data_IF_162985381083
#
_entry.id   IF_162985381083
#
_cell.length_a   1.000
_cell.length_b   1.000
_cell.length_c   1.000
_cell.angle_alpha   90.00
_cell.angle_beta   90.00
_cell.angle_gamma   90.00
#
_symmetry.space_group_name_H-M   'P 1'
#
loop_
_entity.id
_entity.type
_entity.pdbx_description
1 polymer ?
#
# COMPACT_ATOMS: atom_id res chain seq x y z
N UNK A 1 -40.34 -14.40 -17.31
CA UNK A 1 -39.24 -13.57 -16.73
C UNK A 1 -38.73 -12.95 -17.83
N UNK A 2 -37.53 -11.50 -17.14
CA UNK A 2 -36.95 -11.18 -18.45
C UNK A 2 -36.19 -11.81 -19.09
N UNK A 3 -35.76 -12.09 -20.27
CA UNK A 3 -34.39 -12.55 -21.03
C UNK A 3 -33.19 -11.83 -21.04
N UNK A 4 -32.49 -12.12 -21.90
CA UNK A 4 -31.05 -11.27 -21.92
C UNK A 4 -31.14 -10.21 -22.64
N UNK A 5 -31.99 -10.30 -23.75
CA UNK A 5 -31.93 -9.30 -24.75
C UNK A 5 -32.90 -8.34 -24.00
N UNK A 6 -34.21 -8.49 -23.18
CA UNK A 6 -34.73 -7.60 -22.26
C UNK A 6 -33.75 -6.76 -21.51
N UNK A 7 -32.66 -7.33 -20.80
CA UNK A 7 -31.36 -6.29 -20.36
C UNK A 7 -30.63 -5.35 -21.30
N UNK A 8 -30.53 -5.93 -22.33
CA UNK A 8 -29.89 -5.46 -23.62
C UNK A 8 -30.69 -4.10 -24.10
N UNK A 9 -32.04 -4.63 -24.37
CA UNK A 9 -33.16 -3.40 -25.01
C UNK A 9 -33.14 -2.42 -24.03
N UNK A 10 -32.98 -2.66 -22.86
CA UNK A 10 -33.46 -1.43 -22.07
C UNK A 10 -32.13 -0.71 -21.83
N UNK A 11 -30.66 -1.17 -22.03
CA UNK A 11 -29.57 -0.30 -21.67
C UNK A 11 -29.35 0.14 -23.10
N UNK A 12 -29.64 -0.25 -24.22
CA UNK A 12 -29.80 0.41 -25.57
C UNK A 12 -31.09 1.47 -25.39
N UNK A 13 -32.01 1.43 -24.77
CA UNK A 13 -33.00 2.52 -25.20
C UNK A 13 -32.62 3.68 -24.15
N UNK A 14 -31.26 3.55 -23.07
CA UNK A 14 -30.99 4.81 -22.55
C UNK A 14 -29.64 5.28 -23.24
N UNK A 15 -29.41 4.79 -24.16
CA UNK A 15 -28.23 5.19 -25.09
C UNK A 15 -27.00 4.34 -24.81
N UNK A 16 -26.70 3.21 -23.77
CA UNK A 16 -25.29 2.51 -23.96
C UNK A 16 -26.11 1.20 -24.46
N UNK A 17 -24.77 0.96 -25.23
CA UNK A 17 -24.29 -0.59 -25.92
C UNK A 17 -23.24 -1.28 -25.31
N UNK A 18 -23.05 -1.19 -24.21
CA UNK A 18 -21.90 -1.91 -23.31
C UNK A 18 -22.53 -1.57 -21.97
N UNK A 19 -22.47 -3.26 -21.46
CA UNK A 19 -22.90 -2.98 -20.01
C UNK A 19 -21.95 -2.47 -19.32
N UNK A 20 -20.63 -2.52 -19.37
CA UNK A 20 -19.42 -1.57 -18.62
C UNK A 20 -19.87 -0.32 -18.40
N UNK A 21 -19.89 0.47 -19.64
CA UNK A 21 -19.97 1.83 -20.36
C UNK A 21 -21.21 2.22 -19.31
N UNK A 22 -22.44 0.92 -18.91
CA UNK A 22 -23.86 1.96 -18.52
C UNK A 22 -23.42 1.62 -16.96
N UNK A 23 -22.80 0.53 -16.80
CA UNK A 23 -22.19 0.25 -14.91
C UNK A 23 -21.22 1.88 -14.85
N UNK A 24 -20.36 2.02 -15.02
CA UNK A 24 -19.68 3.40 -15.41
C UNK A 24 -20.48 4.72 -15.16
N UNK A 25 -21.05 4.55 -16.01
CA UNK A 25 -22.07 5.85 -16.03
C UNK A 25 -23.30 5.94 -14.20
N UNK A 26 -23.77 4.67 -14.80
CA UNK A 26 -24.69 4.47 -12.87
C UNK A 26 -24.08 4.84 -11.52
N UNK A 27 -22.42 4.40 -12.18
CA UNK A 27 -21.96 4.29 -11.07
C UNK A 27 -20.97 5.97 -10.50
N UNK A 28 -20.77 6.94 -11.69
CA UNK A 28 -20.10 7.99 -11.98
C UNK A 28 -18.97 7.60 -12.27
N UNK A 29 -18.63 6.96 -12.59
CA UNK A 29 -17.35 6.39 -12.50
C UNK A 29 -16.28 6.45 -13.68
N UNK A 30 -17.19 7.35 -14.73
CA UNK A 30 -16.95 7.91 -16.12
C UNK A 30 -16.56 9.51 -15.45
N UNK A 31 -16.79 9.82 -14.26
CA UNK A 31 -16.23 11.59 -13.88
C UNK A 31 -14.73 10.84 -12.99
N UNK A 32 -13.74 11.21 -13.26
CA UNK A 32 -12.72 11.62 -12.16
C UNK A 32 -12.54 12.67 -11.69
N UNK A 33 -12.42 12.40 -10.56
CA UNK A 33 -12.34 13.15 -9.53
C UNK A 33 -10.91 13.94 -9.57
N UNK A 34 -10.52 15.15 -9.10
CA UNK A 34 -9.79 16.12 -9.49
C UNK A 34 -9.26 15.81 -7.83
N UNK A 35 -7.41 16.01 -7.65
CA UNK A 35 -6.76 15.51 -6.68
C UNK A 35 -7.13 16.89 -6.03
N UNK A 36 -7.47 16.68 -4.92
CA UNK A 36 -7.60 17.70 -3.83
C UNK A 36 -6.09 17.66 -2.67
N UNK A 37 -5.48 18.50 -3.24
CA UNK A 37 -4.10 18.78 -2.80
C UNK A 37 -3.71 19.23 -1.56
N UNK A 38 -5.57 19.38 -0.95
CA UNK A 38 -4.75 20.25 0.90
C UNK A 38 -5.26 19.04 1.21
N UNK A 39 -6.01 18.45 1.28
CA UNK A 39 -6.80 17.01 2.15
C UNK A 39 -5.59 16.21 1.83
N UNK A 40 -5.10 16.06 0.75
CA UNK A 40 -3.35 15.24 0.39
C UNK A 40 -2.46 15.91 1.06
N UNK A 41 -2.58 17.06 1.97
CA UNK A 41 -1.22 18.12 2.86
C UNK A 41 -1.51 17.43 4.07
N UNK A 42 -3.20 17.92 4.64
CA UNK A 42 -3.60 17.03 5.69
C UNK A 42 -3.19 15.78 5.79
N UNK A 43 -3.72 14.79 5.19
CA UNK A 43 -3.00 13.30 5.02
C UNK A 43 -1.95 13.18 5.23
N UNK A 44 -0.76 13.62 4.81
CA UNK A 44 0.24 13.71 5.32
C UNK A 44 1.08 14.02 6.02
N UNK A 45 0.60 14.86 6.63
CA UNK A 45 1.15 15.43 7.88
C UNK A 45 0.06 14.61 9.12
N UNK A 46 -0.43 13.73 9.06
CA UNK A 46 -1.34 12.71 9.71
C UNK A 46 -0.15 11.95 9.80
N UNK A 47 0.04 11.32 9.02
CA UNK A 47 1.22 10.90 8.71
C UNK A 47 2.30 10.41 9.90
N UNK A 48 2.99 11.76 10.05
CA UNK A 48 4.07 12.49 10.45
C UNK A 48 3.38 12.39 11.95
N UNK A 49 2.58 12.77 12.32
CA UNK A 49 1.75 12.91 13.93
C UNK A 49 1.78 11.37 14.31
N UNK A 50 0.83 10.96 13.67
CA UNK A 50 0.81 8.94 13.39
C UNK A 50 2.31 8.48 14.13
N UNK A 51 3.59 8.60 12.90
CA UNK A 51 4.92 7.67 13.64
C UNK A 51 5.55 8.91 14.78
N UNK A 52 4.75 9.99 15.00
CA UNK A 52 5.87 10.40 16.18
C UNK A 52 5.53 10.11 17.30
N UNK A 53 3.74 9.33 17.84
CA UNK A 53 3.61 9.08 18.53
C UNK A 53 3.91 7.60 18.58
N UNK A 54 3.93 6.79 17.72
CA UNK A 54 4.79 5.64 17.21
C UNK A 54 5.97 5.72 18.43
N UNK A 55 6.92 6.43 17.27
CA UNK A 55 8.41 6.30 18.30
C UNK A 55 8.24 6.91 19.34
N UNK A 56 7.51 7.79 20.43
CA UNK A 56 7.54 8.10 21.89
C UNK A 56 7.82 6.67 22.61
N UNK A 57 6.67 5.34 21.97
CA UNK A 57 6.73 4.32 22.75
C UNK A 57 7.25 3.30 22.28
N UNK A 58 7.95 3.18 21.16
CA UNK A 58 9.11 2.26 20.47
C UNK A 58 10.18 1.74 21.08
N UNK A 59 10.42 0.78 21.26
CA UNK A 59 11.63 -0.14 21.98
C UNK A 59 13.37 0.72 20.83
N UNK A 60 12.77 0.24 19.69
CA UNK A 60 13.93 1.32 19.19
C UNK A 60 13.79 2.59 18.54
N UNK A 61 13.35 3.46 19.56
CA UNK A 61 12.70 4.82 19.38
C UNK A 61 14.31 5.50 19.22
N UNK A 62 14.09 6.18 17.67
CA UNK A 62 14.99 7.34 16.78
C UNK A 62 14.72 8.36 17.24
N UNK A 63 15.72 8.69 18.30
CA UNK A 63 16.51 10.70 18.10
C UNK A 63 15.73 11.35 17.43
N UNK A 64 15.72 12.48 17.65
CA UNK A 64 14.72 13.47 17.11
C UNK A 64 15.20 13.91 15.77
N UNK A 65 16.54 13.80 15.52
CA UNK A 65 17.37 13.83 14.05
C UNK A 65 17.20 12.39 13.33
N UNK A 66 17.19 11.16 13.84
CA UNK A 66 16.79 10.13 13.07
C UNK A 66 15.54 10.28 12.23
N UNK A 67 14.22 11.00 12.99
CA UNK A 67 13.36 10.76 12.93
C UNK A 67 12.67 11.92 11.97
N UNK A 68 13.68 12.92 12.18
CA UNK A 68 13.55 14.04 11.09
C UNK A 68 13.62 13.21 9.77
N UNK A 69 15.07 13.15 9.93
CA UNK A 69 15.56 12.33 8.36
C UNK A 69 14.79 11.20 7.98
N UNK A 70 14.01 10.39 8.59
CA UNK A 70 13.10 9.59 8.63
C UNK A 70 11.71 10.11 7.75
N UNK A 71 11.26 10.93 8.31
CA UNK A 71 10.05 11.92 7.81
C UNK A 71 10.47 12.67 6.54
N UNK A 72 11.54 13.40 6.36
CA UNK A 72 12.03 14.40 4.91
C UNK A 72 12.43 13.10 4.03
N UNK A 73 12.86 11.39 4.36
CA UNK A 73 13.13 10.73 3.68
C UNK A 73 11.88 9.45 3.27
N UNK A 74 11.18 9.03 3.60
CA UNK A 74 10.52 8.33 3.90
C UNK A 74 8.82 8.68 3.59
N UNK A 75 8.43 10.13 3.74
CA UNK A 75 7.47 10.67 3.76
C UNK A 75 7.32 11.54 2.52
N UNK A 76 8.50 12.80 2.81
CA UNK A 76 7.96 14.16 1.46
C UNK A 76 9.05 13.59 0.14
N UNK A 77 10.00 12.66 0.12
CA UNK A 77 10.70 12.45 -0.99
C UNK A 77 9.53 11.62 -1.53
N UNK A 78 9.19 10.44 -0.74
CA UNK A 78 8.06 9.82 -1.64
C UNK A 78 6.90 10.36 -2.21
N UNK A 79 6.21 11.52 -1.21
CA UNK A 79 4.95 12.16 -1.78
C UNK A 79 5.55 13.09 -2.73
N UNK A 80 6.40 13.63 -2.88
CA UNK A 80 7.04 14.26 -4.05
C UNK A 80 6.87 13.32 -5.44
N UNK A 81 7.57 12.69 -5.15
CA UNK A 81 7.68 11.37 -6.21
C UNK A 81 6.28 10.94 -6.68
N UNK A 82 5.40 10.78 -5.57
CA UNK A 82 3.98 10.31 -6.10
C UNK A 82 3.27 11.81 -7.25
N UNK A 83 3.65 12.66 -6.66
CA UNK A 83 2.49 13.91 -7.22
C UNK A 83 3.40 13.90 -8.36
N UNK A 84 5.07 14.12 -8.48
CA UNK A 84 5.72 14.53 -9.79
C UNK A 84 5.48 14.06 -11.09
N UNK A 85 4.65 12.59 -10.84
CA UNK A 85 5.13 11.20 -11.28
C UNK A 85 3.53 11.08 -11.88
N UNK A 86 2.80 11.58 -11.20
CA UNK A 86 0.92 11.63 -11.75
C UNK A 86 0.67 9.69 -11.46
N UNK A 87 1.68 9.06 -10.56
CA UNK A 87 1.55 7.97 -9.81
C UNK A 87 -0.01 7.88 -8.80
N UNK A 88 0.21 8.90 -8.33
CA UNK A 88 -1.36 9.02 -7.40
C UNK A 88 -2.65 9.30 -8.45
N UNK A 89 -2.85 9.57 -9.44
CA UNK A 89 -3.72 9.20 -10.90
C UNK A 89 -4.18 7.59 -10.75
N UNK A 90 -2.96 6.51 -11.05
CA UNK A 90 -2.89 5.41 -11.36
C UNK A 90 -3.25 4.70 -10.09
N UNK A 91 -3.62 5.07 -8.94
CA UNK A 91 -3.62 4.57 -7.65
C UNK A 91 -5.28 3.77 -7.71
N UNK A 92 -5.61 2.98 -7.84
CA UNK A 92 -6.99 2.36 -8.13
C UNK A 92 -7.12 1.88 -6.50
N UNK A 93 -8.57 2.26 -6.10
CA UNK A 93 -9.03 0.74 -5.10
C UNK A 93 -10.90 1.08 -5.13
N UNK A 94 -11.31 1.13 -6.17
CA UNK A 94 -12.62 0.71 -6.50
C UNK A 94 -13.61 1.34 -5.83
N UNK A 95 -13.56 2.51 -5.89
CA UNK A 95 -14.04 3.58 -6.20
C UNK A 95 -13.48 4.73 -4.89
N UNK A 96 -12.62 4.46 -4.29
CA UNK A 96 -11.77 5.35 -3.33
C UNK A 96 -11.23 6.08 -3.58
N UNK A 97 -11.07 7.34 -3.00
CA UNK A 97 -10.51 8.62 -3.66
C UNK A 97 -8.62 8.16 -3.40
N UNK A 98 -8.27 8.83 -4.55
CA UNK A 98 -6.38 8.54 -4.98
C UNK A 98 -6.02 8.76 -3.98
N UNK A 99 -6.41 10.36 -3.15
CA UNK A 99 -5.75 10.49 -1.54
C UNK A 99 -5.73 9.72 -0.86
N UNK A 100 -7.02 8.72 -0.33
CA UNK A 100 -7.12 7.93 0.59
C UNK A 100 -6.53 6.70 0.19
N UNK A 101 -6.19 6.53 -1.23
CA UNK A 101 -5.69 5.20 -1.49
C UNK A 101 -3.95 5.62 -1.07
N UNK A 102 -3.88 6.56 -1.47
CA UNK A 102 -2.19 7.22 -1.19
C UNK A 102 -1.62 7.40 0.26
N UNK A 103 -2.86 7.49 1.02
CA UNK A 103 -2.77 7.42 3.02
C UNK A 103 -2.63 6.13 3.18
N UNK A 104 -3.74 5.23 2.75
CA UNK A 104 -3.59 4.11 3.37
C UNK A 104 -2.17 2.95 2.48
N UNK A 105 -1.61 3.39 1.68
CA UNK A 105 -0.92 2.74 0.84
C UNK A 105 0.56 3.33 1.74
N UNK A 106 1.06 4.46 1.96
CA UNK A 106 1.97 5.19 2.86
C UNK A 106 2.16 4.91 3.75
N UNK A 107 0.52 4.27 4.75
CA UNK A 107 0.72 3.42 6.20
C UNK A 107 1.16 2.39 6.16
N UNK A 108 1.00 1.34 4.57
CA UNK A 108 1.77 0.02 5.06
C UNK A 108 3.30 0.02 4.80
N UNK A 109 4.14 1.19 3.93
CA UNK A 109 5.19 1.72 3.31
C UNK A 109 6.17 1.85 4.52
N UNK A 110 5.20 2.69 5.25
CA UNK A 110 6.00 3.68 6.38
C UNK A 110 6.13 2.28 7.13
N UNK A 111 5.23 1.86 7.80
CA UNK A 111 5.23 0.55 8.61
C UNK A 111 6.85 -0.11 8.03
N UNK A 112 6.81 -1.26 7.09
CA UNK A 112 7.48 -1.54 6.70
C UNK A 112 9.17 -1.05 6.71
N UNK A 113 9.33 0.53 6.79
CA UNK A 113 10.27 1.03 6.85
C UNK A 113 11.01 1.32 7.97
N UNK A 114 9.48 2.14 8.68
CA UNK A 114 9.99 2.34 10.28
C UNK A 114 10.39 1.43 11.17
N UNK A 115 9.59 -0.33 11.30
CA UNK A 115 9.97 -1.33 11.58
C UNK A 115 11.42 -1.87 11.42
N UNK A 116 12.22 -1.26 10.75
CA UNK A 116 13.64 -2.07 9.75
C UNK A 116 14.35 -2.80 10.84
N UNK A 117 14.94 -1.52 12.19
CA UNK A 117 15.71 -1.64 13.16
C UNK A 117 15.16 -3.26 14.08
N UNK A 118 14.04 -2.91 14.23
CA UNK A 118 13.10 -3.95 15.12
C UNK A 118 13.19 -5.74 13.79
N UNK A 119 12.92 -5.40 13.08
CA UNK A 119 13.19 -6.55 11.96
C UNK A 119 15.00 -7.00 11.83
N UNK A 120 15.21 -5.96 11.56
CA UNK A 120 17.01 -6.93 11.66
C UNK A 120 17.29 -7.38 13.23
N UNK A 121 16.77 -6.97 14.19
CA UNK A 121 16.92 -7.53 15.38
C UNK A 121 15.98 -9.04 15.92
N UNK A 122 14.53 -9.06 15.20
CA UNK A 122 14.37 -10.18 15.39
C UNK A 122 14.78 -11.45 14.43
N UNK A 123 15.21 -10.63 13.55
CA UNK A 123 15.83 -11.83 12.86
C UNK A 123 17.28 -12.44 12.40
N UNK A 124 17.93 -11.23 13.53
CA UNK A 124 19.07 -11.34 13.56
C UNK A 124 20.25 -11.04 12.36
N UNK A 125 19.95 -9.78 11.35
CA UNK A 125 20.48 -9.51 10.44
C UNK A 125 20.68 -8.21 10.33
N UNK A 126 21.40 -7.34 9.11
CA UNK A 126 21.83 -6.15 9.39
C UNK A 126 20.81 -5.49 8.90
N UNK A 127 20.05 -4.40 9.31
CA UNK A 127 19.62 -3.39 8.41
C UNK A 127 20.06 -2.94 7.05
N UNK A 128 20.76 -2.91 6.75
CA UNK A 128 21.41 -2.71 5.36
C UNK A 128 21.35 -3.83 3.84
N UNK A 129 20.87 -5.01 4.74
CA UNK A 129 20.64 -6.02 4.00
C UNK A 129 19.05 -6.69 3.58
N UNK A 130 18.29 -6.12 4.61
CA UNK A 130 17.16 -5.73 4.15
C UNK A 130 16.49 -5.22 3.07
N UNK A 131 16.35 -5.79 2.11
CA UNK A 131 16.01 -4.96 0.49
C UNK A 131 14.81 -5.26 -0.07
N UNK A 132 14.10 -4.20 -0.19
CA UNK A 132 13.04 -4.31 -1.00
C UNK A 132 13.03 -5.27 -2.11
N UNK A 133 11.62 -6.15 -2.27
CA UNK A 133 11.60 -7.02 -3.32
C UNK A 133 10.62 -6.68 -4.22
N UNK A 134 9.78 -6.08 -3.25
CA UNK A 134 8.46 -5.55 -3.87
C UNK A 134 8.07 -4.64 -5.08
N UNK A 135 7.20 -5.35 -6.12
CA UNK A 135 7.51 -4.03 -7.62
C UNK A 135 6.52 -2.70 -7.03
N UNK A 136 6.14 -2.50 -6.11
CA UNK A 136 5.35 -1.21 -6.05
C UNK A 136 5.98 0.24 -5.28
N UNK A 137 7.61 -0.22 -4.92
CA UNK A 137 8.35 0.40 -4.42
C UNK A 137 8.68 1.92 -5.49
N UNK A 138 8.77 3.10 -4.90
CA UNK A 138 9.13 4.45 -5.20
C UNK A 138 10.72 4.52 -5.82
N UNK A 139 11.34 3.29 -6.19
CA UNK A 139 12.99 3.52 -6.60
C UNK A 139 13.14 3.64 -8.24
N UNK A 140 12.03 2.52 -8.86
CA UNK A 140 12.03 3.35 -10.20
C UNK A 140 10.20 3.33 -10.72
N UNK A 141 9.93 4.34 -10.64
CA UNK A 141 8.69 4.87 -11.10
C UNK A 141 8.11 4.43 -12.60
N UNK A 142 8.96 4.16 -13.58
CA UNK A 142 8.23 3.04 -14.99
C UNK A 142 7.88 1.91 -13.99
N UNK A 143 8.46 1.27 -13.25
CA UNK A 143 8.22 0.26 -13.00
C UNK A 143 7.42 -0.24 -11.34
N UNK A 144 7.11 0.81 -11.12
CA UNK A 144 5.87 0.82 -10.43
C UNK A 144 4.33 -0.17 -10.90
N UNK A 145 4.42 -1.31 -10.00
CA UNK A 145 2.77 -1.90 -10.45
C UNK A 145 2.73 -2.41 -9.37
N UNK A 146 1.21 -2.50 -8.89
CA UNK A 146 0.83 -3.77 -7.73
C UNK A 146 1.06 -4.70 -7.63
N UNK A 147 1.85 -5.64 -7.21
CA UNK A 147 2.78 -6.82 -6.84
C UNK A 147 2.24 -7.30 -5.89
N UNK A 148 1.74 -8.87 -5.83
CA UNK A 148 1.09 -9.57 -4.93
C UNK A 148 2.78 -10.01 -4.09
N UNK A 149 4.14 -9.93 -4.58
CA UNK A 149 5.34 -9.98 -4.12
C UNK A 149 5.33 -9.60 -2.31
N UNK A 150 6.35 -9.80 -1.34
CA UNK A 150 6.54 -9.64 -0.64
C UNK A 150 7.38 -8.41 -0.62
N UNK A 151 7.32 -7.16 0.53
CA UNK A 151 8.22 -6.42 0.58
C UNK A 151 9.14 -6.60 0.66
N UNK A 152 10.01 -7.38 1.69
CA UNK A 152 11.63 -7.69 1.65
C UNK A 152 12.17 -8.92 1.30
N UNK A 153 13.09 -8.46 1.10
CA UNK A 153 14.20 -9.66 1.04
C UNK A 153 15.50 -9.50 1.65
N UNK A 154 15.46 -10.76 2.82
CA UNK A 154 16.16 -10.72 3.72
C UNK A 154 17.41 -11.54 3.55
N UNK A 155 19.02 -11.53 3.44
CA UNK A 155 19.76 -11.92 3.32
C UNK A 155 19.92 -12.96 1.80
N UNK A 156 19.18 -12.38 0.52
CA UNK A 156 18.97 -13.25 -0.47
C UNK A 156 18.54 -14.82 -0.35
N UNK A 157 17.93 -15.30 1.14
CA UNK A 157 17.26 -16.08 0.76
C UNK A 157 15.65 -16.29 1.84
N UNK A 158 15.15 -15.48 2.37
CA UNK A 158 14.27 -15.59 3.02
C UNK A 158 13.28 -13.63 2.62
N UNK A 159 11.99 -13.97 2.26
CA UNK A 159 11.05 -13.21 1.94
C UNK A 159 10.19 -12.84 3.63
N UNK A 160 10.20 -11.51 3.49
CA UNK A 160 9.02 -10.94 4.41
C UNK A 160 7.84 -10.26 3.93
N UNK A 161 6.32 -10.64 3.89
CA UNK A 161 5.38 -9.38 3.59
C UNK A 161 5.19 -9.13 4.84
N UNK A 162 5.00 -7.86 4.81
CA UNK A 162 4.48 -7.09 5.79
C UNK A 162 3.06 -6.48 5.37
N UNK A 163 2.08 -7.09 6.94
CA UNK A 163 0.79 -6.70 7.05
C UNK A 163 0.79 -5.87 8.46
N UNK A 164 0.31 -4.43 8.64
CA UNK A 164 -0.20 -3.52 9.36
C UNK A 164 -1.27 -3.39 9.71
N UNK A 165 -2.06 -3.17 10.86
CA UNK A 165 -3.37 -3.58 11.42
C UNK A 165 -3.57 -2.15 12.05
N UNK A 166 -5.02 -1.31 11.57
CA UNK A 166 -5.18 0.02 11.58
C UNK A 166 -6.43 0.15 12.73
N UNK A 167 -7.05 -0.55 12.62
CA UNK A 167 -8.71 -1.34 13.16
C UNK A 167 -8.89 -1.60 14.17
N UNK A 168 -8.16 -2.76 14.64
CA UNK A 168 -8.38 -3.54 15.83
C UNK A 168 -8.42 -4.72 15.18
N UNK A 169 -8.40 -4.87 13.48
CA UNK A 169 -8.48 -6.75 13.22
C UNK A 169 -7.63 -7.31 12.97
N UNK A 170 -7.10 -8.35 13.36
CA UNK A 170 -5.64 -8.77 13.20
C UNK A 170 -5.72 -10.09 12.29
N UNK A 171 -6.46 -10.04 11.02
CA UNK A 171 -6.52 -11.01 10.11
C UNK A 171 -5.76 -10.87 9.29
N UNK A 172 -4.49 -12.06 8.83
CA UNK A 172 -3.72 -11.62 7.66
C UNK A 172 -4.90 -11.96 6.55
N UNK A 173 -4.39 -11.38 5.69
CA UNK A 173 -5.37 -11.44 3.74
C UNK A 173 -5.10 -12.70 3.51
N UNK A 174 -5.77 -13.43 3.13
CA UNK A 174 -5.35 -14.93 2.60
C UNK A 174 -4.69 -14.43 1.74
N UNK A 175 -4.45 -13.94 0.83
CA UNK A 175 -3.92 -13.89 -0.65
C UNK A 175 -2.65 -13.88 -0.55
N UNK A 176 -1.79 -13.16 0.85
CA UNK A 176 -0.70 -13.09 1.09
C UNK A 176 -0.24 -14.11 1.65
N UNK A 177 -0.65 -15.23 2.61
CA UNK A 177 -0.52 -16.76 2.61
C UNK A 177 -0.73 -17.32 1.02
N UNK A 178 -1.41 -17.16 0.69
CA UNK A 178 -1.53 -18.03 -0.61
C UNK A 178 -0.41 -17.83 -1.51
N UNK A 179 0.24 -15.90 -1.89
CA UNK A 179 1.74 -16.08 -2.38
C UNK A 179 2.75 -16.49 -1.70
N UNK A 180 2.84 -16.25 -0.59
CA UNK A 180 4.18 -16.63 0.40
C UNK A 180 3.82 -18.21 0.03
N UNK A 181 2.79 -19.21 0.58
CA UNK A 181 2.91 -20.55 -0.55
C UNK A 181 3.27 -20.75 -1.70
N UNK A 182 2.80 -19.71 -2.73
CA UNK A 182 3.80 -19.95 -4.26
C UNK A 182 5.05 -19.98 -4.70
N UNK A 183 5.47 -18.84 -3.32
CA UNK A 183 6.66 -18.81 -3.93
C UNK A 183 8.05 -19.59 -3.33
N UNK A 184 7.48 -20.48 -2.23
CA UNK A 184 8.12 -21.64 -1.66
C UNK A 184 7.98 -22.51 -2.51
N UNK A 185 6.43 -23.14 -3.17
CA UNK A 185 6.40 -24.10 -4.13
C UNK A 185 7.62 -23.76 -5.59
N UNK A 186 7.51 -22.62 -6.50
CA UNK A 186 7.90 -22.44 -7.40
C UNK A 186 9.43 -22.09 -6.80
N UNK A 187 9.90 -20.88 -6.18
CA UNK A 187 10.79 -20.26 -6.34
C UNK A 187 11.80 -20.56 -5.04
N UNK A 188 11.36 -22.20 -4.40
CA UNK A 188 12.19 -22.25 -2.91
C UNK A 188 12.57 -21.46 -2.19
N UNK A 189 11.54 -20.11 -2.11
CA UNK A 189 12.28 -19.09 -0.79
C UNK A 189 10.98 -19.04 -0.06
N UNK A 190 11.24 -19.50 1.32
CA UNK A 190 10.54 -19.07 2.24
C UNK A 190 9.81 -18.00 2.28
N UNK A 191 8.40 -17.74 2.84
CA UNK A 191 8.22 -16.07 2.99
C UNK A 191 7.55 -16.60 4.44
N UNK A 192 7.79 -15.31 5.22
CA UNK A 192 7.47 -14.99 6.20
C UNK A 192 6.16 -13.67 6.73
N UNK A 193 4.83 -14.12 6.83
CA UNK A 193 4.58 -12.94 6.95
C UNK A 193 4.14 -12.30 8.33
N UNK A 194 4.28 -11.12 7.98
CA UNK A 194 4.96 -10.21 9.45
C UNK A 194 3.83 -9.34 10.11
N UNK A 195 2.67 -9.29 11.07
CA UNK A 195 1.95 -8.70 11.31
C UNK A 195 2.13 -7.48 12.44
N UNK A 196 2.24 -6.49 11.82
CA UNK A 196 1.95 -5.27 13.03
C UNK A 196 1.30 -4.75 13.54
N UNK A 197 0.11 -4.66 14.58
CA UNK A 197 -0.92 -4.23 15.24
C UNK A 197 -0.62 -3.00 15.62
N UNK A 198 -0.66 -2.04 14.85
CA UNK A 198 -0.60 -0.64 15.68
C UNK A 198 -1.88 -0.61 16.37
N UNK A 199 -2.80 -1.26 16.55
CA UNK A 199 -4.14 -0.84 16.75
C UNK A 199 -4.24 -1.28 18.62
N UNK A 200 -3.76 -2.43 18.43
CA UNK A 200 -3.98 -3.28 19.84
C UNK A 200 -2.19 -2.89 20.37
N UNK A 201 -1.44 -2.58 20.04
CA UNK A 201 -0.32 -2.68 20.34
C UNK A 201 0.79 -4.04 20.49
#
# INVERSE_FOLDING_TARGET
>A
MFDNNDFKGYRNCLGFHSQNAFKEFLGAKDIQPCIDFNDLNALKKRLIEIFSAINNIYCFKYSEHELEYFFKKSIEQVFSKIVDTHIIHKLNNQGRRPEEVCFSWMRGFLVAEFFKDFIACLFNTQKETIKFFGGDNFDSIESFKRSPKADFLLDDHLLLEIQSGFQGINDIKQHKVLEAQRRLEIDKIPTIVVHFDLFNG
#
